data_IF_367134570483
#
_entry.id   IF_367134570483
#
_cell.length_a   1.000
_cell.length_b   1.000
_cell.length_c   1.000
_cell.angle_alpha   90.00
_cell.angle_beta   90.00
_cell.angle_gamma   90.00
#
_symmetry.space_group_name_H-M   'P 1'
#
loop_
_entity.id
_entity.type
_entity.pdbx_description
1 polymer ?
#
# COMPACT_ATOMS: atom_id res chain seq x y z
N UNK A 1 3.42 -7.09 14.91
CA UNK A 1 4.63 -7.10 15.60
C UNK A 1 5.49 -6.83 14.51
N UNK A 2 6.73 -6.20 15.03
CA UNK A 2 7.87 -6.05 14.32
C UNK A 2 8.78 -6.82 14.47
N UNK A 3 9.25 -7.84 13.80
CA UNK A 3 10.48 -8.58 13.89
C UNK A 3 11.12 -8.19 12.99
N UNK A 4 11.98 -6.97 12.35
CA UNK A 4 12.97 -5.84 12.25
C UNK A 4 12.64 -4.25 11.86
N UNK A 5 13.76 -3.81 12.65
CA UNK A 5 13.87 -2.36 12.40
C UNK A 5 14.20 -1.87 11.36
N UNK A 6 13.21 -1.62 10.33
CA UNK A 6 13.85 -0.95 9.01
C UNK A 6 13.30 0.44 8.90
N UNK A 7 13.88 0.68 7.90
CA UNK A 7 14.21 1.95 7.05
C UNK A 7 13.86 1.44 5.70
N UNK A 8 12.49 2.53 4.99
CA UNK A 8 12.42 2.51 3.91
C UNK A 8 13.57 1.80 3.06
N UNK A 9 13.97 2.02 2.74
CA UNK A 9 15.48 1.64 1.69
C UNK A 9 16.11 0.09 1.71
N UNK A 10 15.42 -0.35 3.19
CA UNK A 10 15.65 -1.64 3.49
C UNK A 10 14.16 -2.66 3.70
N UNK A 11 13.33 -1.65 3.31
CA UNK A 11 11.60 -2.59 3.09
C UNK A 11 11.44 -2.99 2.35
N UNK A 12 10.47 -4.14 2.34
CA UNK A 12 9.67 -4.42 0.78
C UNK A 12 8.18 -3.43 0.89
N UNK A 13 7.86 -3.19 0.08
CA UNK A 13 6.83 -2.49 -0.33
C UNK A 13 5.70 -2.74 -1.32
N UNK A 14 4.45 -3.69 -1.05
CA UNK A 14 3.41 -3.90 -2.11
C UNK A 14 2.88 -2.72 -2.58
N UNK A 15 2.41 -2.84 -4.11
CA UNK A 15 1.87 -1.78 -4.49
C UNK A 15 0.89 -2.18 -5.58
N UNK A 16 0.43 -1.73 -6.63
CA UNK A 16 -0.38 -1.69 -7.31
C UNK A 16 -0.44 -0.90 -8.84
N UNK A 17 -0.29 -1.09 -9.88
CA UNK A 17 -0.40 -0.17 -10.70
C UNK A 17 -1.40 1.12 -10.73
N UNK A 18 -1.43 2.50 -11.19
CA UNK A 18 -2.76 3.02 -11.22
C UNK A 18 -4.03 2.50 -12.16
N UNK A 19 -5.08 2.92 -11.52
CA UNK A 19 -6.30 2.37 -12.65
C UNK A 19 -5.92 3.01 -13.57
N UNK A 20 -6.91 1.99 -14.48
CA UNK A 20 -6.59 2.31 -16.10
C UNK A 20 -7.40 3.89 -16.48
N UNK A 21 -6.35 4.25 -16.91
CA UNK A 21 -6.31 5.94 -17.51
C UNK A 21 -5.82 6.68 -16.76
N UNK A 22 -5.44 6.47 -15.89
CA UNK A 22 -4.41 7.61 -15.21
C UNK A 22 -2.98 7.64 -15.44
N UNK A 23 -2.46 6.96 -16.34
CA UNK A 23 -1.28 6.47 -16.85
C UNK A 23 -0.46 7.77 -17.63
N UNK A 24 0.12 8.63 -17.36
CA UNK A 24 0.07 9.82 -17.98
C UNK A 24 1.67 10.11 -17.01
N UNK A 25 2.35 10.71 -17.75
CA UNK A 25 3.86 11.04 -17.57
C UNK A 25 4.47 11.30 -16.13
N UNK A 26 3.55 12.52 -15.30
CA UNK A 26 3.60 12.73 -14.23
C UNK A 26 3.21 11.54 -13.50
N UNK A 27 2.41 10.49 -13.42
CA UNK A 27 1.66 9.66 -12.40
C UNK A 27 2.70 8.86 -12.31
N UNK A 28 3.65 8.47 -13.70
CA UNK A 28 4.07 7.36 -13.77
C UNK A 28 5.76 7.83 -13.41
N UNK A 29 6.29 9.24 -13.36
CA UNK A 29 7.29 9.29 -12.72
C UNK A 29 7.48 9.49 -11.31
N UNK A 30 5.82 10.08 -11.03
CA UNK A 30 5.74 9.95 -9.00
C UNK A 30 5.98 8.39 -8.67
N UNK A 31 5.41 7.67 -9.45
CA UNK A 31 5.19 6.22 -9.20
C UNK A 31 7.20 5.64 -9.26
N UNK A 32 7.33 6.00 -10.14
CA UNK A 32 9.03 5.48 -10.23
C UNK A 32 9.86 6.04 -9.17
N UNK A 33 9.82 7.37 -8.99
CA UNK A 33 10.61 7.75 -7.89
C UNK A 33 10.29 6.86 -6.50
N UNK A 34 9.40 6.60 -6.24
CA UNK A 34 8.38 6.22 -5.28
C UNK A 34 9.15 4.76 -5.12
N UNK A 35 8.91 3.92 -6.31
CA UNK A 35 9.54 2.64 -6.08
C UNK A 35 11.18 2.28 -5.91
N UNK A 36 11.85 3.40 -6.64
CA UNK A 36 13.47 3.28 -6.38
C UNK A 36 13.49 3.54 -4.75
N UNK A 37 12.75 4.17 -4.05
CA UNK A 37 13.38 4.39 -2.74
C UNK A 37 12.93 3.64 -1.70
N UNK A 38 12.79 2.42 -2.08
CA UNK A 38 12.60 1.05 -1.01
C UNK A 38 13.44 -0.09 -2.02
N UNK A 39 13.79 -0.93 -0.90
CA UNK A 39 14.19 -2.04 -1.21
C UNK A 39 14.23 -2.82 -2.26
N UNK A 40 12.80 -3.82 -2.53
CA UNK A 40 12.24 -4.43 -2.74
C UNK A 40 10.31 -4.13 -3.01
N UNK A 41 10.08 -4.51 -4.16
CA UNK A 41 8.46 -3.97 -4.49
C UNK A 41 7.94 -4.93 -5.52
N UNK A 42 6.95 -4.95 -5.00
CA UNK A 42 5.88 -6.39 -4.91
C UNK A 42 4.62 -5.95 -5.37
N UNK A 43 3.93 -6.59 -6.55
CA UNK A 43 2.68 -6.37 -7.28
C UNK A 43 2.07 -7.58 -7.04
N UNK A 44 1.13 -8.01 -6.42
CA UNK A 44 0.28 -8.97 -6.00
C UNK A 44 -0.64 -9.16 -6.62
N UNK A 45 -1.04 -8.04 -7.02
CA UNK A 45 -2.49 -7.75 -8.05
C UNK A 45 -3.62 -8.22 -7.56
N UNK A 46 -3.43 -8.13 -5.77
CA UNK A 46 -4.51 -8.62 -4.79
C UNK A 46 -4.19 -7.96 -3.60
N UNK A 47 -5.22 -6.73 -3.55
CA UNK A 47 -5.43 -6.05 -2.45
C UNK A 47 -5.25 -6.72 -0.57
N UNK A 48 -6.14 -7.26 -1.01
CA UNK A 48 -6.63 -8.13 0.54
C UNK A 48 -5.21 -9.18 0.41
N UNK A 49 -4.69 -9.83 -0.11
CA UNK A 49 -3.60 -10.55 -0.20
C UNK A 49 -2.28 -9.51 -0.09
N UNK A 50 -2.18 -8.17 -0.31
CA UNK A 50 -0.96 -7.57 -0.24
C UNK A 50 -1.11 -7.23 1.26
N UNK A 51 -2.56 -6.78 1.83
CA UNK A 51 -2.75 -6.33 3.07
C UNK A 51 -2.45 -7.48 4.21
N UNK A 52 -2.86 -8.91 4.03
CA UNK A 52 -2.41 -9.86 4.40
C UNK A 52 -0.67 -9.90 4.88
N UNK A 53 -0.21 -10.13 3.73
CA UNK A 53 1.45 -9.88 3.96
C UNK A 53 2.13 -9.06 4.67
N UNK A 54 1.52 -8.10 4.80
CA UNK A 54 1.72 -6.33 5.43
C UNK A 54 1.32 -6.96 7.06
N UNK A 55 0.29 -7.51 7.62
CA UNK A 55 -0.09 -7.64 8.73
C UNK A 55 0.75 -8.54 8.84
N UNK A 56 1.24 -9.88 8.47
CA UNK A 56 2.00 -11.19 9.11
C UNK A 56 3.51 -10.94 8.85
N UNK A 57 3.90 -9.21 8.50
CA UNK A 57 5.36 -8.84 8.62
C UNK A 57 6.11 -8.98 7.13
N UNK A 58 5.38 -9.74 6.10
CA UNK A 58 6.15 -10.55 5.03
C UNK A 58 6.53 -9.30 4.56
N UNK A 59 5.40 -8.23 4.01
CA UNK A 59 6.06 -6.75 3.50
C UNK A 59 5.89 -5.37 4.60
N UNK A 60 6.78 -4.35 4.33
CA UNK A 60 6.41 -3.73 5.23
C UNK A 60 5.57 -2.96 4.76
N UNK A 61 4.93 -2.40 4.11
CA UNK A 61 3.83 -1.60 3.42
C UNK A 61 3.42 -1.89 2.47
N UNK A 62 2.12 -1.29 2.77
CA UNK A 62 0.70 -1.51 1.10
C UNK A 62 1.05 -0.05 0.72
N UNK A 63 0.66 0.47 -0.23
CA UNK A 63 -0.10 1.49 -1.09
C UNK A 63 -0.50 0.98 -1.75
N UNK A 64 -1.22 1.68 -2.41
CA UNK A 64 -1.90 1.82 -4.02
C UNK A 64 -2.77 3.30 -4.06
N UNK A 65 -3.28 3.73 -5.55
CA UNK A 65 -4.23 4.69 -5.56
C UNK A 65 -5.10 4.41 -6.31
N UNK A 66 -6.18 4.78 -6.16
CA UNK A 66 -7.35 4.81 -7.17
C UNK A 66 -7.69 3.61 -6.69
N UNK A 67 -7.88 2.61 -5.69
CA UNK A 67 -8.73 1.60 -5.43
C UNK A 67 -9.83 1.94 -4.55
N UNK A 68 -10.75 0.78 -4.67
CA UNK A 68 -12.16 0.94 -4.27
C UNK A 68 -12.09 0.55 -2.82
N UNK A 69 -12.66 1.02 -1.91
CA UNK A 69 -12.79 0.98 -0.05
C UNK A 69 -13.06 -0.35 0.20
N UNK A 70 -13.98 -1.01 -0.95
CA UNK A 70 -14.49 -2.59 -0.60
C UNK A 70 -13.87 -3.75 -0.89
N UNK A 71 -12.64 -3.68 -1.90
CA UNK A 71 -11.74 -3.97 -1.61
C UNK A 71 -10.64 -4.16 -0.78
N UNK A 72 -10.22 -3.35 -0.32
CA UNK A 72 -9.73 -3.48 1.11
C UNK A 72 -9.82 -3.14 2.74
N UNK A 73 -11.57 -3.00 3.12
CA UNK A 73 -11.58 -2.92 4.09
C UNK A 73 -11.20 -3.74 5.22
N UNK A 74 -11.42 -5.51 4.63
CA UNK A 74 -11.23 -6.81 5.53
C UNK A 74 -9.85 -6.72 5.48
N UNK A 75 -8.99 -5.91 4.66
CA UNK A 75 -7.41 -5.76 4.67
C UNK A 75 -7.03 -4.83 5.67
N UNK A 76 -7.45 -4.33 5.78
CA UNK A 76 -7.15 -2.80 6.75
C UNK A 76 -7.67 -3.16 7.98
N UNK A 77 -8.92 -4.11 8.21
CA UNK A 77 -8.87 -4.45 9.75
C UNK A 77 -7.95 -5.55 10.17
N UNK A 78 -7.69 -6.03 9.26
CA UNK A 78 -6.59 -7.02 9.59
C UNK A 78 -4.81 -6.43 9.76
N UNK A 79 -4.41 -5.56 9.50
CA UNK A 79 -3.32 -4.55 9.34
C UNK A 79 -3.76 -4.43 11.04
N UNK A 80 -5.00 -3.53 10.62
CA UNK A 80 -4.99 -2.94 12.55
C UNK A 80 -4.93 -3.75 13.68
N UNK A 81 -5.74 -4.99 13.74
CA UNK A 81 -5.68 -5.87 14.55
C UNK A 81 -4.17 -6.63 15.29
N UNK A 82 -3.67 -6.46 13.81
CA UNK A 82 -2.01 -6.81 13.82
C UNK A 82 -1.15 -5.87 14.52
N UNK A 83 -1.71 -4.80 14.76
CA UNK A 83 -0.71 -3.44 15.51
C UNK A 83 -0.76 -2.52 14.14
N UNK A 84 -0.32 -2.64 13.08
CA UNK A 84 0.02 -1.74 12.15
C UNK A 84 -0.89 -0.29 12.15
N UNK A 85 -0.82 0.44 11.28
CA UNK A 85 -1.55 1.45 10.98
C UNK A 85 -1.77 2.03 9.51
N UNK A 86 -2.97 2.31 8.73
CA UNK A 86 -3.29 2.63 7.49
C UNK A 86 -4.13 4.31 7.48
N UNK A 87 -3.62 4.92 6.63
CA UNK A 87 -4.50 6.27 6.33
C UNK A 87 -5.32 5.51 4.32
N UNK A 88 -6.07 6.57 4.39
CA UNK A 88 -6.56 6.65 2.89
C UNK A 88 -7.17 7.69 3.00
N UNK A 89 -7.17 8.40 1.82
CA UNK A 89 -7.82 9.48 1.34
C UNK A 89 -8.69 9.88 0.18
N UNK A 90 -9.74 9.66 0.21
CA UNK A 90 -11.46 9.64 -0.57
C UNK A 90 -11.31 10.49 -1.96
N UNK A 91 -11.74 10.62 -3.29
CA UNK A 91 -11.23 10.86 -3.54
C UNK A 91 -12.47 12.35 -4.33
N UNK A 92 -12.50 13.47 -4.62
CA UNK A 92 -14.01 14.11 -4.35
C UNK A 92 -15.13 13.81 -5.01
N UNK A 93 -14.92 13.23 -6.58
CA UNK A 93 -15.68 12.72 -7.05
C UNK A 93 -16.53 11.35 -6.69
N UNK A 94 -15.67 10.54 -6.26
CA UNK A 94 -16.63 9.51 -5.41
C UNK A 94 -15.69 8.81 -4.53
N UNK A 95 -16.77 8.55 -2.99
CA UNK A 95 -16.55 8.71 -1.57
C UNK A 95 -15.33 7.72 -1.42
N UNK A 96 -15.98 6.49 -2.45
CA UNK A 96 -15.50 4.91 -2.45
C UNK A 96 -14.48 4.01 -3.22
N UNK A 97 -13.70 6.04 -3.50
CA UNK A 97 -12.63 5.47 -4.38
C UNK A 97 -11.36 6.04 -3.64
N UNK A 98 -10.23 5.49 -2.98
CA UNK A 98 -9.66 6.01 -2.50
C UNK A 98 -7.96 5.70 -2.48
N UNK A 99 -6.98 6.60 -2.01
CA UNK A 99 -5.73 6.64 -1.95
C UNK A 99 -5.05 5.92 -0.61
N UNK A 100 -4.56 4.93 -0.88
CA UNK A 100 -4.33 4.28 0.69
C UNK A 100 -3.08 3.61 1.07
N UNK A 101 -2.24 4.20 2.28
CA UNK A 101 -1.33 3.49 2.32
C UNK A 101 -1.54 3.10 3.83
N UNK A 102 -0.89 1.75 3.95
CA UNK A 102 -0.95 0.96 5.29
C UNK A 102 0.55 0.57 5.33
N UNK A 103 0.80 0.06 6.79
CA UNK A 103 2.26 -0.32 7.35
C UNK A 103 2.13 -0.93 8.68
N UNK A 104 2.73 -1.83 8.47
CA UNK A 104 2.99 -2.69 10.13
C UNK A 104 3.98 -1.98 11.68
N UNK A 105 4.11 -0.82 11.44
CA UNK A 105 4.66 0.21 12.13
C UNK A 105 6.20 -0.18 12.56
N UNK A 106 6.39 -0.73 11.64
CA UNK A 106 8.42 -0.97 11.62
C UNK A 106 8.89 -0.44 10.91
N UNK A 107 7.98 1.14 10.22
CA UNK A 107 9.69 1.91 9.49
C UNK A 107 9.57 3.19 10.46
#
# INVERSE_FOLDING_TARGET
>A
MCIRDSHKSKATLATGLPAKGNFNRESMSELSNELVSWKKVRMIGSAAMSCAYVASGQFDQYQEKGIFLWDIAAGLSIIKAAGGNYTFKSYPEDQFKVDVVANNNCL
#
